data_IF_376318010448
#
_entry.id   IF_376318010448
#
_cell.length_a   1.000
_cell.length_b   1.000
_cell.length_c   1.000
_cell.angle_alpha   90.00
_cell.angle_beta   90.00
_cell.angle_gamma   90.00
#
_symmetry.space_group_name_H-M   'P 1'
#
loop_
_entity.id
_entity.type
_entity.pdbx_description
1 polymer ?
#
# COMPACT_ATOMS: atom_id res chain seq x y z
N UNK A 1 -9.94 2.65 -1.26
CA UNK A 1 -10.47 1.64 -1.28
C UNK A 1 -11.13 1.21 -2.45
N UNK A 2 -10.87 1.86 -3.79
CA UNK A 2 -11.28 1.33 -5.02
C UNK A 2 -10.40 0.69 -5.63
N UNK A 3 -9.15 0.05 -5.27
CA UNK A 3 -8.01 -1.14 -5.31
C UNK A 3 -7.79 -2.20 -4.60
N UNK A 4 -8.94 -1.78 -3.35
CA UNK A 4 -8.96 -2.74 -2.36
C UNK A 4 -10.30 -4.17 -2.49
N UNK A 5 -11.44 -3.02 -2.77
CA UNK A 5 -12.48 -3.54 -2.77
C UNK A 5 -13.09 -5.05 -3.51
N UNK A 6 -12.66 -4.56 -4.83
CA UNK A 6 -12.91 -6.24 -5.74
C UNK A 6 -11.85 -7.31 -5.48
N UNK A 7 -11.38 -6.96 -4.19
CA UNK A 7 -10.24 -8.11 -3.67
C UNK A 7 -10.84 -8.94 -2.32
N UNK A 8 -12.21 -7.83 -1.52
CA UNK A 8 -12.40 -7.84 -0.29
C UNK A 8 -13.62 -9.11 -0.67
N UNK A 9 -13.55 -9.98 0.48
CA UNK A 9 -14.23 -10.69 0.51
C UNK A 9 -16.00 -10.53 0.67
N UNK A 10 -16.55 -10.70 -0.40
CA UNK A 10 -18.49 -10.21 -0.29
C UNK A 10 -18.98 -10.90 0.72
N UNK A 11 -18.92 -11.72 1.58
CA UNK A 11 -19.45 -12.01 2.66
C UNK A 11 -19.43 -11.03 3.99
N UNK A 12 -18.60 -10.22 3.79
CA UNK A 12 -18.69 -9.24 4.63
C UNK A 12 -19.17 -7.85 3.99
N UNK A 13 -19.97 -7.11 4.89
CA UNK A 13 -20.32 -5.57 4.32
C UNK A 13 -19.55 -4.75 4.74
N UNK A 14 -18.72 -4.15 3.28
CA UNK A 14 -17.38 -3.39 4.02
C UNK A 14 -17.89 -2.23 3.51
N UNK A 15 -17.47 -0.89 4.39
CA UNK A 15 -17.68 0.50 4.36
C UNK A 15 -16.60 0.82 4.84
N UNK A 16 -16.60 2.06 3.66
CA UNK A 16 -15.40 3.33 4.64
C UNK A 16 -15.49 4.10 6.15
N UNK A 17 -14.61 3.87 6.68
CA UNK A 17 -14.09 4.98 7.77
C UNK A 17 -15.45 5.72 8.35
N UNK A 18 -15.32 6.74 7.68
CA UNK A 18 -16.97 7.99 7.46
C UNK A 18 -18.10 6.87 7.47
N UNK A 19 -18.48 6.21 6.74
CA UNK A 19 -19.71 5.62 6.73
C UNK A 19 -19.63 4.84 8.28
N UNK A 20 -18.49 3.84 8.49
CA UNK A 20 -18.81 3.36 9.84
C UNK A 20 -18.75 4.20 10.85
N UNK A 21 -19.04 5.50 10.87
CA UNK A 21 -19.54 6.51 11.76
C UNK A 21 -18.14 7.39 12.86
N UNK A 22 -17.07 7.14 11.72
CA UNK A 22 -16.13 7.93 11.95
C UNK A 22 -15.82 9.08 12.05
N UNK A 23 -15.38 10.78 12.87
CA UNK A 23 -15.44 11.64 12.86
C UNK A 23 -14.20 12.43 13.88
N UNK A 24 -12.89 11.35 14.14
CA UNK A 24 -11.82 12.15 14.47
C UNK A 24 -10.47 12.28 13.73
N UNK A 25 -11.07 12.77 12.25
CA UNK A 25 -10.64 13.41 11.26
C UNK A 25 -9.48 12.59 10.65
N UNK A 26 -8.05 12.93 10.43
CA UNK A 26 -7.16 12.18 9.60
C UNK A 26 -6.58 11.19 10.43
N UNK A 27 -6.18 9.93 10.40
CA UNK A 27 -5.65 8.85 10.91
C UNK A 27 -4.24 9.40 11.09
N UNK A 28 -3.90 9.63 12.60
CA UNK A 28 -2.19 9.31 12.76
C UNK A 28 -1.49 8.64 12.18
N UNK A 29 -0.23 8.67 11.62
CA UNK A 29 0.55 7.85 11.11
C UNK A 29 2.25 8.46 11.18
N UNK A 30 2.20 8.30 12.55
CA UNK A 30 3.92 8.62 12.49
C UNK A 30 4.73 7.86 13.58
N UNK A 31 4.45 6.38 13.07
CA UNK A 31 5.32 5.20 12.78
C UNK A 31 6.41 4.96 12.10
N UNK A 32 7.39 4.43 12.54
CA UNK A 32 8.60 3.98 11.46
C UNK A 32 8.46 2.72 11.02
N UNK A 33 7.73 2.07 10.32
CA UNK A 33 7.30 0.61 10.03
C UNK A 33 5.97 0.65 9.52
N UNK A 34 5.72 -0.25 8.31
CA UNK A 34 4.90 0.20 7.55
C UNK A 34 3.69 -0.64 8.76
N UNK A 35 4.06 -1.73 9.44
CA UNK A 35 2.88 -2.54 10.29
C UNK A 35 3.04 -1.83 11.27
N UNK A 36 3.67 -0.95 12.13
CA UNK A 36 3.08 0.21 13.01
C UNK A 36 2.58 0.95 12.40
N UNK A 37 1.98 2.08 11.52
CA UNK A 37 1.49 2.73 10.61
C UNK A 37 0.09 1.79 10.03
N UNK A 38 -0.21 0.71 9.64
CA UNK A 38 -1.06 -0.20 9.53
C UNK A 38 -2.03 -0.60 10.47
N UNK A 39 -1.17 -0.81 11.44
CA UNK A 39 -1.95 -1.29 12.91
C UNK A 39 -2.68 -0.04 13.74
N UNK A 40 -1.85 1.03 14.04
CA UNK A 40 -2.04 2.47 14.56
C UNK A 40 -3.37 2.34 13.75
N UNK A 41 -3.59 2.76 12.39
CA UNK A 41 -4.76 3.02 11.68
C UNK A 41 -5.89 2.48 12.28
N UNK A 42 -5.61 1.20 11.53
CA UNK A 42 -6.41 -0.15 12.34
C UNK A 42 -7.26 0.05 13.79
N UNK A 43 -6.40 0.51 14.29
CA UNK A 43 -6.81 0.30 15.81
C UNK A 43 -6.86 1.74 16.26
N UNK A 44 -6.87 2.88 15.86
CA UNK A 44 -7.57 4.01 15.72
C UNK A 44 -9.20 4.06 15.16
N UNK A 45 -8.98 3.05 14.14
CA UNK A 45 -10.90 3.03 13.23
C UNK A 45 -11.63 1.63 14.45
N UNK A 46 -10.83 1.46 14.72
CA UNK A 46 -11.75 0.46 15.55
C UNK A 46 -11.91 1.01 17.18
N UNK A 47 -11.00 1.72 17.43
CA UNK A 47 -11.72 2.74 18.90
C UNK A 47 -12.60 3.62 18.29
N UNK A 48 -12.53 4.54 17.85
CA UNK A 48 -13.47 5.19 16.98
C UNK A 48 -14.79 4.94 16.79
N UNK A 49 -15.18 3.73 16.06
CA UNK A 49 -16.17 3.10 15.57
C UNK A 49 -16.97 2.13 16.27
N UNK A 50 -15.62 1.41 17.11
CA UNK A 50 -16.67 0.50 17.52
C UNK A 50 -16.51 -1.06 17.04
N UNK A 51 -16.34 -0.73 15.54
CA UNK A 51 -16.56 -1.46 14.38
C UNK A 51 -15.48 -2.49 13.90
N UNK A 52 -15.21 -3.68 13.86
CA UNK A 52 -13.56 -4.53 12.97
C UNK A 52 -12.93 -3.50 11.88
N UNK A 53 -12.13 -3.27 12.05
CA UNK A 53 -11.41 -2.24 11.20
C UNK A 53 -9.83 -2.97 10.42
N UNK A 54 -10.39 -2.87 9.30
CA UNK A 54 -8.99 -2.67 7.93
C UNK A 54 -8.17 -1.75 7.66
N UNK A 55 -7.07 -1.89 7.98
CA UNK A 55 -6.38 -0.84 7.66
C UNK A 55 -4.81 -1.16 6.42
N UNK A 56 -4.36 -0.13 5.44
CA UNK A 56 -3.38 -1.25 5.06
C UNK A 56 -2.03 0.54 4.97
N UNK A 57 -1.44 0.45 5.34
CA UNK A 57 0.23 1.06 5.04
C UNK A 57 1.23 0.63 4.17
N UNK A 58 1.74 1.52 3.37
CA UNK A 58 2.23 0.97 1.63
C UNK A 58 3.19 2.01 1.03
N UNK A 59 4.03 1.51 0.38
CA UNK A 59 5.14 2.63 -0.17
C UNK A 59 6.46 1.93 -1.10
N UNK A 60 6.89 2.66 -1.54
CA UNK A 60 8.17 1.75 -2.55
C UNK A 60 9.44 2.11 -1.63
N UNK A 61 10.02 0.78 -2.11
CA UNK A 61 11.32 0.63 -0.86
C UNK A 61 12.37 0.41 -1.81
N UNK A 62 13.64 1.47 -1.77
CA UNK A 62 14.83 1.61 -2.32
C UNK A 62 15.72 0.83 -1.89
N UNK A 63 16.49 -0.28 -1.76
CA UNK A 63 17.55 -0.36 -1.10
C UNK A 63 18.60 0.45 -1.02
N UNK A 64 19.29 0.98 -1.99
CA UNK A 64 20.59 1.26 -2.60
C UNK A 64 20.46 2.77 -1.48
N UNK A 65 18.85 3.48 -2.04
CA UNK A 65 18.95 4.80 -0.98
C UNK A 65 18.17 4.12 1.04
N UNK A 66 18.88 3.16 1.38
CA UNK A 66 18.69 2.74 2.50
C UNK A 66 17.19 2.64 2.78
N UNK A 67 16.24 2.09 1.81
CA UNK A 67 14.77 1.93 2.17
C UNK A 67 14.11 3.14 1.60
N UNK A 68 14.41 4.60 1.77
CA UNK A 68 14.42 5.41 1.47
C UNK A 68 12.90 4.94 -0.10
N UNK A 69 12.37 5.86 -0.07
CA UNK A 69 10.85 6.26 0.54
C UNK A 69 10.10 5.78 1.52
N UNK A 70 10.28 4.75 2.02
CA UNK A 70 9.85 3.84 2.74
C UNK A 70 8.08 4.11 3.25
N UNK A 71 7.82 4.67 4.94
CA UNK A 71 6.55 4.74 4.87
C UNK A 71 6.93 6.37 4.80
N UNK A 72 7.54 7.36 4.08
CA UNK A 72 7.47 8.35 3.82
C UNK A 72 7.02 8.77 2.24
N UNK A 73 6.51 7.39 1.44
CA UNK A 73 6.38 7.56 0.20
C UNK A 73 5.43 8.85 -0.36
N UNK A 74 4.32 8.48 0.12
CA UNK A 74 3.07 9.66 -0.04
C UNK A 74 4.02 11.31 0.26
N UNK A 75 5.16 11.33 0.62
CA UNK A 75 5.31 12.60 1.52
C UNK A 75 7.11 12.52 1.13
N UNK A 76 7.68 12.25 0.57
CA UNK A 76 9.20 11.94 0.28
C UNK A 76 10.02 13.34 -0.17
N UNK A 77 9.01 14.20 -1.33
CA UNK A 77 9.36 15.45 -1.47
C UNK A 77 8.93 16.51 -0.44
N UNK A 78 7.92 16.55 0.70
CA UNK A 78 7.73 17.30 1.54
C UNK A 78 6.38 17.09 1.72
N UNK A 79 6.01 17.35 3.06
CA UNK A 79 4.49 17.14 3.70
C UNK A 79 3.19 17.17 2.92
N UNK A 80 3.31 18.09 1.74
CA UNK A 80 2.55 18.67 0.54
C UNK A 80 2.66 18.30 -1.00
N UNK A 81 3.95 17.33 -1.36
CA UNK A 81 4.15 17.42 -2.39
C UNK A 81 3.59 16.18 -2.77
N UNK A 82 3.07 16.39 -4.10
CA UNK A 82 2.62 15.72 -5.49
C UNK A 82 2.96 14.61 -5.74
N UNK A 83 2.64 13.63 -6.09
CA UNK A 83 3.26 12.20 -7.06
C UNK A 83 4.62 12.67 -7.52
N UNK A 84 4.82 13.35 -8.37
CA UNK A 84 5.48 13.60 -9.55
C UNK A 84 6.18 14.30 -8.89
N UNK A 85 6.55 15.38 -7.93
CA UNK A 85 7.68 15.57 -7.21
C UNK A 85 7.91 14.67 -6.25
N UNK A 86 7.47 13.43 -5.61
CA UNK A 86 8.00 12.47 -5.39
C UNK A 86 9.15 11.65 -5.85
N UNK A 87 8.34 11.55 -7.10
CA UNK A 87 9.37 10.83 -8.61
C UNK A 87 10.10 11.78 -8.98
N UNK A 88 10.07 13.05 -8.90
CA UNK A 88 10.98 13.70 -9.46
C UNK A 88 12.71 13.99 -8.46
N UNK A 89 12.25 13.87 -7.32
CA UNK A 89 12.96 13.54 -6.12
C UNK A 89 13.71 12.62 -6.10
N UNK A 90 12.64 11.24 -6.20
CA UNK A 90 13.29 9.54 -6.20
C UNK A 90 14.56 9.86 -7.81
N UNK A 91 14.21 10.25 -8.90
CA UNK A 91 15.21 10.20 -9.95
C UNK A 91 16.17 11.14 -9.96
N UNK A 92 16.02 12.37 -9.25
CA UNK A 92 17.50 13.08 -8.75
C UNK A 92 18.54 12.36 -7.95
N UNK A 93 17.90 11.78 -6.73
CA UNK A 93 18.85 10.86 -5.91
C UNK A 93 19.33 9.64 -6.50
N UNK A 94 18.44 9.49 -7.47
CA UNK A 94 18.82 7.51 -8.19
C UNK A 94 20.33 8.04 -9.20
N UNK A 95 20.51 9.84 -10.13
CA UNK A 95 20.73 9.74 -10.88
C UNK A 95 20.92 9.83 -11.71
N UNK A 96 19.81 8.74 -12.24
CA UNK A 96 19.41 8.49 -13.65
C UNK A 96 19.63 6.55 -14.04
N UNK A 97 19.82 6.17 -12.43
CA UNK A 97 20.38 4.40 -12.53
C UNK A 97 18.92 3.67 -12.15
N UNK A 98 19.05 2.78 -13.35
CA UNK A 98 18.21 2.01 -12.99
C UNK A 98 18.40 1.01 -11.74
N UNK A 99 17.85 0.72 -10.47
CA UNK A 99 18.17 0.01 -9.53
C UNK A 99 16.84 -0.81 -8.95
N UNK A 100 16.94 -1.87 -8.19
CA UNK A 100 16.44 -2.70 -7.51
C UNK A 100 15.69 -1.79 -6.73
N UNK A 101 14.16 -2.01 -6.48
CA UNK A 101 13.18 -1.92 -6.09
C UNK A 101 11.85 -3.01 -5.37
N UNK A 102 11.25 -2.30 -4.72
CA UNK A 102 10.07 -3.27 -3.94
C UNK A 102 9.50 -2.43 -3.37
N UNK A 103 7.95 -2.49 -4.18
CA UNK A 103 6.56 -2.06 -3.11
C UNK A 103 5.95 -2.83 -2.35
N UNK A 104 5.39 -2.50 -1.07
CA UNK A 104 5.05 -2.96 0.24
C UNK A 104 3.77 -2.84 0.64
N UNK A 105 2.67 -3.50 0.73
CA UNK A 105 1.74 -2.77 1.51
C UNK A 105 1.58 -4.63 2.55
N UNK A 106 1.26 -3.57 3.82
CA UNK A 106 1.17 -4.38 5.14
C UNK A 106 -0.61 -4.03 5.13
N UNK A 107 -1.04 -4.75 5.44
CA UNK A 107 -2.49 -4.93 5.86
C UNK A 107 -2.50 -5.00 6.97
N UNK A 108 -3.72 -4.41 8.49
CA UNK A 108 -3.50 -4.90 9.65
C UNK A 108 -5.31 -4.65 9.74
N UNK A 109 -5.47 -5.78 10.52
CA UNK A 109 -7.08 -6.17 11.04
C UNK A 109 -7.20 -5.81 12.79
N UNK A 110 -8.36 -5.23 13.02
CA UNK A 110 -8.54 -5.12 14.16
C UNK A 110 -9.60 -5.19 14.94
N UNK A 111 -9.76 -6.03 15.82
CA UNK A 111 -11.32 -6.23 16.46
C UNK A 111 -11.21 -7.67 17.68
N UNK A 112 -12.13 -6.86 18.42
CA UNK A 112 -12.19 -7.11 20.01
C UNK A 112 -10.92 -7.63 20.63
N UNK A 113 -9.94 -7.55 20.37
CA UNK A 113 -8.24 -8.11 21.22
C UNK A 113 -7.85 -8.77 20.01
N UNK A 114 -8.37 -9.22 18.73
CA UNK A 114 -7.75 -9.84 17.84
C UNK A 114 -6.89 -8.80 16.73
N UNK A 115 -5.68 -9.50 16.61
CA UNK A 115 -5.08 -8.35 15.55
C UNK A 115 -3.82 -9.16 14.77
N UNK A 116 -4.45 -9.21 13.51
CA UNK A 116 -3.77 -9.71 12.35
C UNK A 116 -3.18 -8.65 11.51
N UNK A 117 -1.97 -9.33 11.03
CA UNK A 117 -1.08 -8.56 10.18
C UNK A 117 -0.59 -9.63 8.91
N UNK A 118 -0.09 -9.01 7.82
CA UNK A 118 -0.08 -9.40 6.77
C UNK A 118 0.50 -8.26 5.72
N UNK A 119 1.98 -9.35 5.04
CA UNK A 119 2.29 -8.37 3.96
C UNK A 119 2.79 -8.85 2.62
N UNK A 120 2.22 -7.89 1.75
CA UNK A 120 2.41 -8.20 0.29
C UNK A 120 3.87 -7.50 -0.21
N UNK A 121 4.40 -8.24 -0.80
CA UNK A 121 5.52 -7.35 -1.74
C UNK A 121 5.54 -7.84 -3.24
N UNK A 122 6.26 -6.33 -4.23
CA UNK A 122 6.21 -6.44 -5.31
C UNK A 122 7.43 -6.62 -5.61
N UNK A 123 8.41 -7.07 -6.32
CA UNK A 123 10.03 -6.94 -6.63
C UNK A 123 10.26 -6.48 -8.08
N UNK A 124 10.91 -5.36 -8.31
CA UNK A 124 11.09 -4.56 -9.80
C UNK A 124 12.47 -3.80 -9.76
N UNK A 125 12.39 -2.76 -10.83
CA UNK A 125 13.25 -1.71 -10.55
C UNK A 125 12.69 -0.62 -11.12
N UNK A 126 13.30 0.68 -10.16
CA UNK A 126 13.15 1.64 -10.62
C UNK A 126 13.66 2.36 -12.06
N UNK A 127 12.88 2.37 -13.15
CA UNK A 127 13.64 3.08 -14.56
C UNK A 127 14.16 4.17 -13.90
N UNK A 128 15.18 4.49 -15.50
CA UNK A 128 15.69 5.46 -15.50
C UNK A 128 15.01 6.91 -16.18
N UNK A 129 13.87 6.75 -16.29
CA UNK A 129 12.60 7.93 -16.79
C UNK A 129 11.03 7.58 -16.36
N UNK A 130 9.97 8.55 -16.45
CA UNK A 130 8.92 7.81 -16.20
C UNK A 130 8.70 7.60 -17.04
N UNK A 131 7.35 6.55 -17.51
CA UNK A 131 6.84 5.71 -18.93
C UNK A 131 5.17 5.74 -18.52
N UNK A 132 4.37 5.74 -19.26
CA UNK A 132 2.92 5.88 -19.05
C UNK A 132 2.38 6.74 -18.16
N UNK A 133 0.97 6.65 -17.92
CA UNK A 133 0.20 7.87 -17.29
C UNK A 133 -1.24 7.23 -16.23
N UNK A 134 -1.37 6.30 -16.60
CA UNK A 134 -2.15 5.03 -15.25
C UNK A 134 -1.36 5.22 -13.87
N UNK A 135 -2.32 4.87 -13.10
CA UNK A 135 -1.80 4.43 -11.64
C UNK A 135 -1.87 6.17 -10.93
N UNK A 136 -0.99 5.68 -9.56
CA UNK A 136 -0.25 7.17 -9.10
C UNK A 136 0.87 6.62 -8.15
N UNK A 137 1.52 7.66 -7.68
CA UNK A 137 2.58 7.68 -6.44
C UNK A 137 3.90 7.19 -7.80
N UNK A 138 4.46 6.45 -7.66
CA UNK A 138 6.04 5.96 -8.56
C UNK A 138 5.40 4.73 -9.74
N UNK A 139 4.21 4.44 -9.75
CA UNK A 139 3.55 3.50 -10.78
C UNK A 139 4.99 3.84 -12.30
N UNK A 140 4.81 5.00 -12.67
CA UNK A 140 5.45 5.34 -13.53
C UNK A 140 7.08 5.44 -14.15
N UNK A 141 7.15 4.52 -12.20
CA UNK A 141 9.09 4.45 -12.63
C UNK A 141 9.37 3.00 -12.25
N UNK A 142 8.07 2.27 -11.80
CA UNK A 142 8.14 0.89 -11.43
C UNK A 142 8.23 -0.14 -12.36
N UNK A 143 8.81 -0.77 -12.64
CA UNK A 143 9.20 -2.03 -13.85
C UNK A 143 8.81 -3.08 -12.69
N UNK A 144 8.45 -3.80 -12.58
CA UNK A 144 7.51 -4.77 -11.72
C UNK A 144 8.22 -6.54 -12.65
N UNK A 145 9.06 -7.36 -11.99
CA UNK A 145 10.01 -8.49 -12.25
C UNK A 145 9.42 -9.40 -12.60
N UNK A 146 7.83 -9.42 -12.43
CA UNK A 146 6.68 -10.28 -13.17
C UNK A 146 5.97 -10.31 -14.06
N UNK A 147 6.46 -8.81 -14.44
CA UNK A 147 6.07 -7.86 -15.79
C UNK A 147 6.54 -8.51 -17.21
N UNK A 148 5.75 -8.10 -18.10
CA UNK A 148 6.84 -7.86 -19.19
C UNK A 148 7.87 -6.71 -19.61
N UNK A 149 8.16 -6.29 -18.73
CA UNK A 149 9.14 -4.86 -18.75
C UNK A 149 8.48 -3.66 -19.09
N UNK A 150 6.93 -3.43 -18.86
CA UNK A 150 6.13 -2.24 -18.67
C UNK A 150 6.37 -1.69 -17.35
N UNK A 151 6.19 -0.24 -17.44
CA UNK A 151 6.06 0.17 -15.68
C UNK A 151 4.25 -0.26 -15.67
N UNK A 152 4.31 0.15 -14.17
CA UNK A 152 3.08 -0.24 -13.59
C UNK A 152 1.93 0.83 -14.36
N UNK A 153 2.26 1.55 -14.50
CA UNK A 153 1.28 3.50 -15.71
C UNK A 153 1.77 2.83 -16.55
N UNK A 154 2.13 2.12 -17.11
CA UNK A 154 1.90 1.55 -18.76
C UNK A 154 0.79 0.21 -19.02
N UNK A 155 0.95 -0.40 -17.42
CA UNK A 155 -0.58 -1.56 -17.55
C UNK A 155 -1.73 -1.20 -17.78
N UNK A 156 -2.62 -2.13 -18.33
CA UNK A 156 -3.89 -2.12 -17.71
C UNK A 156 -4.47 -2.32 -16.74
N UNK A 157 -5.36 -1.48 -15.45
CA UNK A 157 -5.38 -1.56 -14.41
C UNK A 157 -5.50 -3.28 -13.40
N UNK A 158 -6.33 -4.18 -14.81
CA UNK A 158 -6.38 -4.99 -14.47
C UNK A 158 -5.14 -6.37 -14.56
N UNK A 159 -4.27 -5.99 -15.44
CA UNK A 159 -3.10 -6.60 -15.09
C UNK A 159 -2.28 -6.16 -13.80
N UNK A 160 -2.04 -4.67 -12.96
CA UNK A 160 -1.58 -4.48 -12.07
C UNK A 160 -2.08 -5.32 -11.06
N UNK A 161 -3.27 -4.89 -11.15
CA UNK A 161 -4.03 -5.88 -9.87
C UNK A 161 -3.47 -7.10 -9.71
N UNK A 162 -3.28 -7.73 -10.36
CA UNK A 162 -3.14 -9.58 -10.37
C UNK A 162 -1.30 -9.73 -9.50
N UNK A 163 -0.78 -8.52 -9.77
CA UNK A 163 0.89 -8.45 -9.41
C UNK A 163 1.23 -7.73 -8.84
N UNK A 164 0.26 -6.74 -8.07
CA UNK A 164 0.65 -5.56 -6.71
C UNK A 164 0.75 -6.09 -5.55
N UNK A 165 1.61 -5.39 -4.43
CA UNK A 165 1.47 -5.22 -3.40
C UNK A 165 0.70 -5.62 -2.72
N UNK A 166 -0.26 -5.01 -2.93
CA UNK A 166 -1.90 -4.86 -2.60
C UNK A 166 -2.84 -6.30 -2.46
N UNK A 167 -2.78 -6.51 -3.83
CA UNK A 167 -3.37 -7.73 -4.37
C UNK A 167 -2.86 -8.86 -3.30
N UNK A 168 -1.25 -9.12 -3.42
CA UNK A 168 -0.72 -10.07 -2.49
C UNK A 168 -0.99 -10.21 -1.01
N UNK A 169 -1.15 -9.13 -0.59
CA UNK A 169 -1.42 -8.77 0.61
C UNK A 169 -2.99 -8.79 1.37
N UNK A 170 -3.63 -8.93 0.46
CA UNK A 170 -5.12 -8.75 0.59
C UNK A 170 -5.33 -10.44 0.18
N UNK A 171 -4.70 -11.46 -0.79
CA UNK A 171 -4.51 -12.59 -0.75
C UNK A 171 -4.43 -13.38 0.64
N UNK A 172 -3.45 -13.01 1.23
CA UNK A 172 -2.68 -13.30 2.52
C UNK A 172 -4.25 -13.05 3.50
N UNK A 173 -4.42 -12.08 3.87
CA UNK A 173 -5.55 -11.46 4.75
C UNK A 173 -6.64 -12.49 4.09
N UNK A 174 -7.24 -12.18 3.43
CA UNK A 174 -8.67 -13.13 3.12
C UNK A 174 -8.50 -15.01 3.44
N UNK A 175 -7.09 -15.52 2.73
CA UNK A 175 -6.75 -16.43 3.48
C UNK A 175 -7.05 -17.01 5.14
N UNK A 176 -5.95 -16.30 5.54
CA UNK A 176 -6.29 -15.87 7.20
C UNK A 176 -7.78 -16.10 7.46
N UNK A 177 -8.85 -14.82 6.99
CA UNK A 177 -9.49 -14.48 7.82
C UNK A 177 -10.56 -15.75 7.69
N UNK A 178 -10.80 -16.37 6.19
CA UNK A 178 -11.40 -17.56 5.80
C UNK A 178 -10.99 -19.15 6.74
N UNK A 179 -9.79 -18.94 7.41
CA UNK A 179 -8.98 -20.30 7.94
C UNK A 179 -9.11 -20.18 9.61
N UNK A 180 -8.98 -18.89 10.43
CA UNK A 180 -8.62 -18.77 11.24
C UNK A 180 -9.25 -17.80 12.26
N UNK A 181 -9.53 -17.01 11.88
CA UNK A 181 -10.28 -15.87 12.44
C UNK A 181 -12.16 -16.47 12.96
N UNK A 182 -12.44 -17.64 12.44
CA UNK A 182 -13.91 -18.52 12.95
C UNK A 182 -14.50 -17.41 12.61
N UNK A 183 -14.91 -16.02 11.95
CA UNK A 183 -16.21 -15.58 11.14
C UNK A 183 -17.02 -15.87 10.47
N UNK A 184 -17.18 -17.42 10.67
CA UNK A 184 -18.39 -17.93 9.57
C UNK A 184 -18.58 -18.70 10.50
#
# INVERSE_FOLDING_TARGET
VEEIAPFLDHRFQWMTLTEGGWNGGKLVEDETTFEGNAHSKALQGFEGTGLPTLADDSGLVVPSLQGAPGVWSARYAGPQATDAENRQKLLIELGGHEVPAYFVCVLAWVHQGIRVQVRGEVHGTIAASERGSAGFGYDALFVPTEGDGRTFAEMHPSEKQRISHRAKALEQFNRIALSDLGLF
#
